data_IF_344650504184
#
_entry.id   IF_344650504184
#
_cell.length_a   1.000
_cell.length_b   1.000
_cell.length_c   1.000
_cell.angle_alpha   90.00
_cell.angle_beta   90.00
_cell.angle_gamma   90.00
#
_symmetry.space_group_name_H-M   'P 1'
#
loop_
_entity.id
_entity.type
_entity.pdbx_description
1 polymer ?
#
# COMPACT_ATOMS: atom_id res chain seq x y z
N UNK A 1 16.38 18.41 -1.25
CA UNK A 1 15.12 17.59 -1.38
C UNK A 1 14.24 18.36 -2.14
N UNK A 2 13.90 17.88 -3.10
CA UNK A 2 12.18 18.15 -3.56
C UNK A 2 10.61 18.02 -3.38
N UNK A 3 10.10 18.40 -3.74
CA UNK A 3 8.48 17.60 -3.60
C UNK A 3 8.57 16.41 -4.87
N UNK A 4 9.11 16.48 -5.81
CA UNK A 4 9.46 15.84 -7.01
C UNK A 4 10.19 13.96 -5.87
N UNK A 5 11.20 14.53 -5.28
CA UNK A 5 11.90 13.52 -4.54
C UNK A 5 10.94 12.92 -3.82
N UNK A 6 10.23 13.25 -3.07
CA UNK A 6 9.53 12.91 -1.73
C UNK A 6 8.30 11.93 -2.73
N UNK A 7 7.70 12.72 -3.82
CA UNK A 7 6.86 11.92 -4.62
C UNK A 7 7.38 10.54 -5.30
N UNK A 8 8.53 10.77 -5.64
CA UNK A 8 9.45 9.41 -6.29
C UNK A 8 9.73 8.24 -4.56
N UNK A 9 9.81 9.00 -3.60
CA UNK A 9 9.81 7.94 -2.91
C UNK A 9 8.92 7.63 -2.13
N UNK A 10 7.39 8.49 -2.07
CA UNK A 10 6.08 7.80 -1.73
C UNK A 10 5.51 6.58 -2.75
N UNK A 11 5.74 7.07 -4.18
CA UNK A 11 5.49 5.58 -5.31
C UNK A 11 6.24 4.34 -4.59
N UNK A 12 7.56 4.71 -4.57
CA UNK A 12 8.05 3.13 -3.86
C UNK A 12 7.70 2.77 -2.28
N UNK A 13 6.84 3.76 -1.98
CA UNK A 13 6.23 3.33 -0.85
C UNK A 13 5.07 2.95 -1.00
N UNK A 14 3.82 3.01 -1.77
CA UNK A 14 2.72 2.43 -2.64
C UNK A 14 2.95 1.24 -2.83
N UNK A 15 4.10 1.12 -3.97
CA UNK A 15 4.34 -0.64 -4.57
C UNK A 15 4.51 -1.11 -3.37
N UNK A 16 5.20 -1.29 -2.47
CA UNK A 16 5.83 -1.92 -1.53
C UNK A 16 4.74 -2.48 -0.43
N UNK A 17 3.85 -1.28 -0.07
CA UNK A 17 2.72 -1.62 0.39
C UNK A 17 1.15 -2.60 -0.21
N UNK A 18 1.61 -2.48 -1.30
CA UNK A 18 0.80 -3.04 -2.46
C UNK A 18 1.25 -4.68 -2.16
N UNK A 19 2.43 -4.67 -2.76
CA UNK A 19 3.30 -6.52 -2.31
C UNK A 19 3.00 -7.01 -1.26
N UNK A 20 3.11 -6.09 0.28
CA UNK A 20 3.13 -6.76 1.28
C UNK A 20 1.34 -7.40 1.70
N UNK A 21 0.60 -6.35 1.51
CA UNK A 21 -1.01 -6.71 1.13
C UNK A 21 -1.38 -7.73 0.57
N UNK A 22 -0.66 -8.07 -0.97
CA UNK A 22 -1.22 -9.29 -1.66
C UNK A 22 0.05 -10.33 -0.74
N UNK A 23 1.01 -10.24 -0.29
CA UNK A 23 1.57 -11.16 0.66
C UNK A 23 0.76 -12.41 1.49
N UNK A 24 0.25 -10.87 2.60
CA UNK A 24 -1.39 -10.95 3.42
C UNK A 24 -1.86 -11.68 2.82
N UNK A 25 -2.72 -11.32 1.82
CA UNK A 25 -3.72 -12.31 0.83
C UNK A 25 -2.94 -13.46 0.72
N UNK A 26 -2.08 -13.74 0.10
CA UNK A 26 -2.18 -15.37 -0.19
C UNK A 26 -1.40 -16.08 1.02
N UNK A 27 -1.01 -15.71 2.18
CA UNK A 27 -0.77 -16.46 3.31
C UNK A 27 -2.46 -16.49 3.57
N UNK A 28 -3.23 -15.90 3.77
CA UNK A 28 -4.44 -15.85 4.56
C UNK A 28 -5.68 -16.76 3.94
N UNK A 29 -4.74 -17.04 2.47
CA UNK A 29 -5.76 -17.86 1.64
C UNK A 29 -5.19 -19.34 2.10
N UNK A 30 -3.94 -19.72 2.02
CA UNK A 30 -3.11 -21.03 2.29
C UNK A 30 -3.72 -21.42 3.50
N UNK A 31 -3.61 -20.71 4.08
CA UNK A 31 -4.38 -20.76 5.86
C UNK A 31 -5.70 -20.78 5.91
N UNK A 32 -6.42 -21.06 4.78
CA UNK A 32 -8.25 -21.44 4.60
C UNK A 32 -8.56 -20.38 4.85
N UNK A 33 -7.97 -19.13 4.84
CA UNK A 33 -8.78 -17.71 5.89
C UNK A 33 -10.49 -17.44 4.41
N UNK A 34 -11.75 -17.13 5.21
CA UNK A 34 -12.82 -16.93 4.60
C UNK A 34 -12.80 -15.43 4.44
N UNK A 35 -12.59 -14.68 4.90
CA UNK A 35 -12.78 -13.25 5.11
C UNK A 35 -11.13 -12.51 4.99
N UNK A 36 -11.01 -11.39 4.66
CA UNK A 36 -9.98 -10.48 4.20
C UNK A 36 -9.57 -10.61 5.44
N UNK A 37 -8.55 -10.38 5.57
CA UNK A 37 -7.65 -10.04 6.58
C UNK A 37 -7.53 -8.66 7.09
N UNK A 38 -7.30 -8.45 8.82
CA UNK A 38 -7.79 -7.04 8.89
C UNK A 38 -5.99 -6.11 9.26
N UNK A 39 -4.93 -6.95 9.08
CA UNK A 39 -3.74 -6.33 8.01
C UNK A 39 -3.84 -6.15 7.10
N UNK A 40 -4.17 -6.24 6.47
CA UNK A 40 -4.26 -6.40 4.49
C UNK A 40 -4.96 -5.36 4.49
N UNK A 41 -6.79 -4.78 5.35
CA UNK A 41 -7.39 -3.99 5.55
C UNK A 41 -6.28 -2.72 5.54
N UNK A 42 -5.53 -2.96 6.89
CA UNK A 42 -4.80 -1.60 7.31
C UNK A 42 -3.94 -1.41 6.00
N UNK A 43 -2.84 -1.96 5.48
CA UNK A 43 -2.27 -2.11 4.22
C UNK A 43 -2.82 -1.39 3.18
N UNK A 44 -4.49 -2.18 2.73
CA UNK A 44 -4.53 -1.16 1.68
C UNK A 44 -5.36 0.07 2.01
N UNK A 45 -5.66 0.30 3.12
CA UNK A 45 -5.79 1.86 3.72
C UNK A 45 -4.42 2.63 3.86
N UNK A 46 -3.10 2.43 3.66
CA UNK A 46 -2.20 3.12 4.06
C UNK A 46 -1.84 3.36 2.70
N UNK A 47 -1.56 2.63 2.08
CA UNK A 47 -1.28 2.55 0.54
C UNK A 47 -2.62 3.35 -0.30
N UNK A 48 -3.64 3.45 -0.09
CA UNK A 48 -4.73 4.63 -0.78
C UNK A 48 -4.32 5.90 0.13
N UNK A 49 -3.52 6.05 1.13
CA UNK A 49 -3.46 7.23 1.95
C UNK A 49 -2.09 8.06 1.15
N UNK A 50 -1.23 6.76 0.63
CA UNK A 50 -0.03 7.81 0.17
C UNK A 50 -0.06 7.64 -1.34
N UNK A 51 -0.75 6.98 -2.30
CA UNK A 51 -1.89 7.20 -3.20
C UNK A 51 -2.25 8.94 -3.62
N UNK A 52 -2.70 9.36 -2.35
CA UNK A 52 -3.76 10.74 -2.33
C UNK A 52 -2.41 11.56 -2.11
N UNK A 53 -1.51 11.24 -1.56
CA UNK A 53 -0.18 12.05 -1.11
C UNK A 53 0.39 12.60 -2.54
N UNK A 54 0.77 11.29 -3.15
CA UNK A 54 1.58 11.35 -4.96
C UNK A 54 0.63 12.46 -5.27
N UNK A 55 -0.77 11.98 -5.80
CA UNK A 55 -1.74 13.00 -6.33
C UNK A 55 -1.31 14.17 -6.26
N UNK A 56 -1.69 14.53 -5.20
CA UNK A 56 -1.81 16.11 -4.50
C UNK A 56 -0.68 17.01 -4.27
N UNK A 57 0.75 15.96 -4.65
CA UNK A 57 2.22 16.34 -4.91
C UNK A 57 2.70 16.28 -6.32
N UNK A 58 1.69 16.12 -7.33
CA UNK A 58 1.86 15.65 -8.85
C UNK A 58 0.53 17.27 -9.61
N UNK A 59 -0.14 17.56 -8.80
CA UNK A 59 -1.02 18.68 -9.38
C UNK A 59 -0.08 20.11 -8.75
#
# INVERSE_FOLDING_TARGET
>A
MTAEHIRTQLEQIAEQLDDLAMSVLRDAVEEGATTRPEEEKKLTRARRSVEKAISILGD
#
